data_IF_151486490677
#
_entry.id   IF_151486490677
#
_cell.length_a   1.000
_cell.length_b   1.000
_cell.length_c   1.000
_cell.angle_alpha   90.00
_cell.angle_beta   90.00
_cell.angle_gamma   90.00
#
_symmetry.space_group_name_H-M   'P 1'
#
loop_
_entity.id
_entity.type
_entity.pdbx_description
1 polymer ?
#
# COMPACT_ATOMS: atom_id res chain seq x y z
N UNK A 1 1.39 8.02 -15.90
CA UNK A 1 1.75 7.12 -16.31
C UNK A 1 0.82 5.69 -16.42
N UNK A 2 0.85 5.04 -17.73
CA UNK A 2 -0.96 4.18 -18.16
C UNK A 2 -1.62 4.24 -17.18
N UNK A 3 -3.00 3.93 -17.63
CA UNK A 3 -3.94 3.52 -17.40
C UNK A 3 -3.72 1.53 -18.07
N UNK A 4 -3.24 1.20 -17.10
CA UNK A 4 -2.99 -0.69 -16.93
C UNK A 4 -4.37 -1.01 -16.76
N UNK A 5 -5.39 -1.44 -17.11
CA UNK A 5 -6.75 -2.41 -16.77
C UNK A 5 -6.25 -3.39 -15.62
N UNK A 6 -6.89 -3.15 -14.64
CA UNK A 6 -6.67 -4.36 -14.15
C UNK A 6 -6.77 -5.63 -14.29
N UNK A 7 -5.56 -6.88 -13.83
CA UNK A 7 -5.52 -8.04 -14.47
C UNK A 7 -7.11 -8.90 -13.62
N UNK A 8 -7.84 -9.91 -14.72
CA UNK A 8 -9.00 -10.58 -14.24
C UNK A 8 -8.84 -11.14 -12.97
N UNK A 9 -7.53 -12.18 -12.31
CA UNK A 9 -7.60 -12.66 -11.31
C UNK A 9 -7.09 -12.03 -9.73
N UNK A 10 -7.49 -12.11 -8.48
CA UNK A 10 -6.94 -11.62 -7.58
C UNK A 10 -5.71 -11.60 -6.78
N UNK A 11 -4.95 -12.74 -7.75
CA UNK A 11 -3.92 -12.59 -7.28
C UNK A 11 -2.68 -11.88 -7.89
N UNK A 12 -3.67 -11.31 -9.56
CA UNK A 12 -2.55 -10.64 -9.89
C UNK A 12 -2.90 -9.40 -9.60
N UNK A 13 -3.71 -8.89 -9.21
CA UNK A 13 -4.34 -7.61 -8.53
C UNK A 13 -3.14 -7.31 -7.05
N UNK A 14 -3.51 -8.20 -6.51
CA UNK A 14 -2.19 -8.14 -5.42
C UNK A 14 -0.75 -8.02 -5.73
N UNK A 15 -0.19 -8.82 -6.74
CA UNK A 15 0.71 -8.63 -7.29
C UNK A 15 1.43 -6.85 -7.85
N UNK A 16 0.59 -6.78 -8.76
CA UNK A 16 0.30 -5.29 -9.02
C UNK A 16 0.63 -4.31 -7.96
N UNK A 17 -0.16 -4.33 -6.89
CA UNK A 17 -0.20 -3.40 -5.85
C UNK A 17 0.98 -3.43 -4.92
N UNK A 18 1.35 -4.82 -4.69
CA UNK A 18 2.37 -4.59 -4.16
C UNK A 18 3.88 -4.69 -4.96
N UNK A 19 3.92 -4.57 -6.13
CA UNK A 19 4.95 -4.06 -6.99
C UNK A 19 5.07 -2.55 -7.24
N UNK A 20 4.12 -1.83 -7.11
CA UNK A 20 3.40 -0.57 -7.12
C UNK A 20 4.14 0.46 -5.22
N UNK A 21 3.78 -0.65 -4.18
CA UNK A 21 4.10 -0.62 -3.37
C UNK A 21 5.87 -0.84 -2.85
N UNK A 22 6.20 -1.67 -3.39
CA UNK A 22 7.73 -1.91 -3.31
C UNK A 22 8.36 -0.98 -4.01
N UNK A 23 7.92 -0.16 -5.21
CA UNK A 23 8.42 1.16 -5.85
C UNK A 23 8.33 2.05 -5.05
N UNK A 24 7.02 2.61 -4.23
CA UNK A 24 7.13 3.64 -3.28
C UNK A 24 7.90 3.67 -2.38
N UNK A 25 8.13 1.97 -1.68
CA UNK A 25 9.17 1.73 -0.46
C UNK A 25 10.87 2.26 -1.04
N UNK A 26 11.02 2.21 -2.62
CA UNK A 26 12.12 2.23 -2.91
C UNK A 26 12.15 3.76 -2.75
N UNK A 27 11.86 4.43 -3.36
CA UNK A 27 11.87 6.16 -3.72
C UNK A 27 11.73 6.80 -2.13
N UNK A 28 10.66 5.83 -0.83
CA UNK A 28 10.77 6.94 0.21
C UNK A 28 11.69 6.30 0.66
N UNK A 29 12.41 5.24 0.91
CA UNK A 29 14.02 5.20 1.30
C UNK A 29 14.96 5.86 1.17
N UNK A 30 14.92 5.61 -0.57
CA UNK A 30 16.42 6.65 -1.03
C UNK A 30 15.96 7.78 -0.55
N UNK A 31 14.95 8.32 -0.24
CA UNK A 31 14.57 9.75 -0.03
C UNK A 31 14.94 10.00 1.06
N UNK A 32 14.24 9.46 2.04
CA UNK A 32 14.29 9.55 4.15
C UNK A 32 15.86 9.01 3.67
N UNK A 33 16.26 8.30 3.96
CA UNK A 33 18.18 8.33 3.47
C UNK A 33 18.89 9.73 3.14
N UNK A 34 18.73 10.33 2.12
CA UNK A 34 19.50 11.39 1.76
C UNK A 34 19.21 12.88 2.82
N UNK A 35 17.70 12.60 3.30
CA UNK A 35 17.37 13.63 4.33
C UNK A 35 17.99 13.42 5.23
N UNK A 36 18.12 12.00 5.93
CA UNK A 36 18.32 11.67 7.27
C UNK A 36 20.28 11.99 7.55
N UNK A 37 20.73 12.03 6.21
CA UNK A 37 22.53 12.70 6.18
C UNK A 37 22.31 13.56 6.47
N UNK A 38 21.40 14.35 5.63
CA UNK A 38 22.02 16.30 5.67
C UNK A 38 21.45 16.40 7.28
N UNK A 39 20.90 15.90 7.88
CA UNK A 39 19.82 16.28 8.92
C UNK A 39 21.04 15.70 10.32
N UNK A 40 21.34 14.55 10.26
CA UNK A 40 22.54 14.06 10.86
C UNK A 40 23.82 15.29 10.71
N UNK A 41 23.97 15.45 9.71
CA UNK A 41 25.52 16.07 9.09
C UNK A 41 25.13 17.97 10.16
N UNK A 42 24.27 18.17 10.15
CA UNK A 42 23.47 19.49 10.62
C UNK A 42 23.21 19.27 12.55
N UNK A 43 23.15 18.71 12.95
CA UNK A 43 22.77 18.10 14.04
C UNK A 43 23.66 17.47 15.03
N UNK A 44 24.48 16.72 14.32
CA UNK A 44 25.34 15.35 14.70
C UNK A 44 26.23 15.56 13.89
N UNK A 45 27.20 16.09 13.93
CA UNK A 45 28.54 16.53 13.34
C UNK A 45 29.57 15.37 13.37
N UNK A 46 29.49 14.72 14.47
CA UNK A 46 30.20 13.80 14.61
C UNK A 46 29.25 11.74 14.40
N UNK A 47 28.53 11.81 13.60
CA UNK A 47 27.97 11.25 13.61
C UNK A 47 28.46 10.69 11.98
N UNK A 48 28.22 9.37 11.95
CA UNK A 48 28.98 8.10 10.85
C UNK A 48 27.90 8.30 10.00
N UNK A 49 27.63 8.85 8.42
CA UNK A 49 27.17 8.76 7.54
C UNK A 49 26.57 7.85 7.64
N UNK A 50 26.92 6.25 7.26
CA UNK A 50 26.94 4.98 7.48
C UNK A 50 25.35 4.91 7.73
N UNK A 51 25.34 5.29 9.76
CA UNK A 51 24.34 5.35 10.54
C UNK A 51 23.16 5.32 10.24
N UNK A 52 23.45 7.21 9.85
CA UNK A 52 22.51 8.29 9.36
C UNK A 52 21.71 7.70 8.17
N UNK A 53 22.30 6.70 6.79
CA UNK A 53 21.52 6.36 5.90
C UNK A 53 20.90 5.37 6.18
N UNK A 54 20.92 3.87 7.19
CA UNK A 54 20.48 2.67 7.27
C UNK A 54 19.52 3.48 8.88
N UNK A 55 19.68 4.49 9.34
CA UNK A 55 18.21 5.17 10.22
C UNK A 55 17.63 5.32 9.44
N UNK A 56 17.65 6.40 7.93
CA UNK A 56 16.43 7.02 7.17
C UNK A 56 15.98 5.71 6.30
N UNK A 57 16.91 4.96 5.56
CA UNK A 57 16.23 4.11 5.01
C UNK A 57 15.06 3.27 6.04
N UNK A 58 15.94 3.16 7.43
CA UNK A 58 14.40 2.21 8.33
C UNK A 58 13.65 3.02 8.49
N UNK A 59 13.59 4.34 8.55
CA UNK A 59 12.21 4.86 8.25
C UNK A 59 11.45 5.49 6.88
N UNK A 60 12.16 5.58 6.08
CA UNK A 60 11.26 5.52 4.89
C UNK A 60 10.98 4.19 4.34
N UNK A 61 11.15 2.95 4.82
CA UNK A 61 10.44 1.55 4.49
C UNK A 61 9.87 1.62 5.61
N UNK A 62 9.36 1.65 6.81
CA UNK A 62 8.21 2.06 8.25
C UNK A 62 7.72 2.10 7.80
N UNK A 63 7.72 4.01 6.96
CA UNK A 63 6.55 4.87 6.41
C UNK A 63 5.72 4.10 5.49
N UNK A 64 6.71 3.36 3.78
CA UNK A 64 5.88 2.64 3.20
C UNK A 64 5.15 1.32 3.59
N UNK A 65 5.67 0.73 4.15
CA UNK A 65 5.02 -0.53 4.92
C UNK A 65 3.78 -0.14 5.78
N UNK A 66 3.76 0.97 6.28
CA UNK A 66 2.87 1.38 7.37
C UNK A 66 1.50 1.71 5.89
N UNK A 67 1.60 2.31 4.48
CA UNK A 67 1.36 2.48 3.98
C UNK A 67 0.64 1.46 3.19
N UNK A 68 1.69 0.58 2.48
CA UNK A 68 1.25 -0.54 1.66
C UNK A 68 0.14 -1.56 2.78
N UNK A 69 0.44 -2.06 3.78
CA UNK A 69 -0.53 -2.45 4.76
C UNK A 69 -1.95 -2.46 4.59
N UNK A 70 -1.97 -0.68 4.39
CA UNK A 70 -3.47 -0.14 4.83
C UNK A 70 -3.89 -0.18 3.47
N UNK A 71 -3.05 -0.30 2.36
CA UNK A 71 -4.01 -0.33 0.94
C UNK A 71 -4.51 -1.56 0.67
N UNK A 72 -3.67 -2.58 0.97
CA UNK A 72 -4.40 -3.94 0.96
C UNK A 72 -5.16 -4.42 2.15
N UNK A 73 -5.20 -3.86 3.18
CA UNK A 73 -6.53 -4.01 3.81
C UNK A 73 -7.93 -3.29 2.86
N UNK A 74 -7.82 -2.15 2.78
CA UNK A 74 -9.00 -1.32 2.00
C UNK A 74 -9.14 -1.87 1.30
N UNK A 75 -8.14 -2.68 0.12
CA UNK A 75 -8.57 -3.63 -1.32
C UNK A 75 -9.02 -5.26 -0.44
N UNK A 76 -9.04 -5.78 0.17
CA UNK A 76 -9.43 -6.99 0.84
C UNK A 76 -10.80 -6.88 1.52
N UNK A 77 -11.18 -5.72 2.31
CA UNK A 77 -12.63 -5.41 2.54
C UNK A 77 -13.14 -4.73 1.73
N UNK A 78 -12.53 -3.98 0.41
CA UNK A 78 -13.59 -3.46 -0.21
C UNK A 78 -14.54 -4.74 -1.26
N UNK A 79 -13.74 -5.72 -1.46
CA UNK A 79 -13.89 -6.74 -2.28
C UNK A 79 -14.84 -7.66 -1.73
N UNK A 80 -14.88 -7.65 0.23
CA UNK A 80 -15.73 -8.68 0.81
C UNK A 80 -17.15 -7.79 0.61
N UNK A 81 -17.00 -6.19 1.30
CA UNK A 81 -18.45 -5.26 1.17
C UNK A 81 -19.36 -5.35 -0.13
N UNK A 82 -18.52 -5.10 -1.20
CA UNK A 82 -19.15 -5.74 -2.38
C UNK A 82 -19.73 -7.01 -3.04
N UNK A 83 -19.07 -7.84 -2.30
CA UNK A 83 -19.67 -8.83 -2.61
C UNK A 83 -21.09 -9.09 -1.45
N UNK A 84 -21.05 -9.03 0.13
CA UNK A 84 -21.97 -8.74 0.53
C UNK A 84 -22.85 -8.36 0.05
N UNK A 85 -22.89 -6.98 -0.62
CA UNK A 85 -23.84 -5.90 -1.02
C UNK A 85 -24.55 -6.58 -2.08
N UNK A 86 -23.50 -7.64 -3.05
CA UNK A 86 -24.53 -8.41 -4.26
C UNK A 86 -25.31 -9.45 -3.85
N UNK A 87 -25.15 -10.16 -2.59
CA UNK A 87 -25.32 -11.42 -2.21
C UNK A 87 -26.91 -10.85 -1.41
N UNK A 88 -26.78 -9.74 -0.67
CA UNK A 88 -28.08 -9.08 -0.27
C UNK A 88 -28.99 -8.64 -1.33
N UNK A 89 -28.64 -7.89 -2.34
CA UNK A 89 -29.30 -7.65 -3.59
C UNK A 89 -30.23 -8.83 -3.86
N UNK A 90 -29.25 -9.76 -4.49
CA UNK A 90 -29.86 -11.16 -5.02
C UNK A 90 -30.62 -11.90 -3.77
N UNK A 91 -30.08 -11.93 -2.50
CA UNK A 91 -31.59 -12.09 -1.72
C UNK A 91 -33.17 -11.31 -1.91
N UNK A 92 -32.84 -10.11 -1.87
CA UNK A 92 -33.79 -9.37 -2.50
C UNK A 92 -35.09 -9.09 -3.40
N UNK A 93 -34.07 -9.65 -4.60
CA UNK A 93 -34.51 -10.00 -5.76
C UNK A 93 -35.41 -11.26 -5.29
N UNK A 94 -34.67 -12.29 -4.86
CA UNK A 94 -35.50 -13.37 -4.89
C UNK A 94 -36.46 -13.40 -3.82
N UNK A 95 -37.12 -12.89 -2.68
CA UNK A 95 -37.89 -12.78 -2.19
C UNK A 95 -39.15 -11.82 -3.00
N UNK A 96 -38.70 -10.58 -3.71
CA UNK A 96 -39.72 -10.11 -4.75
C UNK A 96 -40.14 -11.33 -5.30
N UNK A 97 -39.35 -11.87 -6.52
CA UNK A 97 -40.00 -12.77 -7.22
C UNK A 97 -41.14 -13.90 -6.31
N UNK A 98 -40.64 -14.11 -5.30
CA UNK A 98 -41.75 -14.86 -4.21
C UNK A 98 -43.33 -14.45 -4.26
N UNK A 99 -42.98 -13.03 -4.38
CA UNK A 99 -44.44 -12.47 -4.41
C UNK A 99 -45.58 -12.25 -5.70
N UNK A 100 -45.08 -12.99 -6.43
CA UNK A 100 -45.38 -12.57 -7.68
C UNK A 100 -46.26 -13.65 -8.10
#
# INVERSE_FOLDING_TARGET
MADVAQPPFYEDQLLWRVNRCMSDALIKSIFSSGMTILAAKFFYPKMKASSAAIAGAGIGLGMAYLNCERELKSTMSTQCLEEEKKKQLRKLICEEEKKK
#
